data_IF_985972972663
#
_entry.id   IF_985972972663
#
_cell.length_a   1.000
_cell.length_b   1.000
_cell.length_c   1.000
_cell.angle_alpha   90.00
_cell.angle_beta   90.00
_cell.angle_gamma   90.00
#
_symmetry.space_group_name_H-M   'P 1'
#
loop_
_entity.id
_entity.type
_entity.pdbx_description
1 polymer ?
#
# COMPACT_ATOMS: atom_id res chain seq x y z
N UNK A 1 -15.82 15.22 12.07
CA UNK A 1 -15.17 13.67 11.19
C UNK A 1 -14.86 12.50 12.38
N UNK A 2 -13.83 12.53 13.11
CA UNK A 2 -12.86 11.91 14.31
C UNK A 2 -14.35 11.28 14.97
N UNK A 3 -15.54 11.72 15.26
CA UNK A 3 -16.12 11.13 16.53
C UNK A 3 -17.03 10.13 15.11
N UNK A 4 -17.20 10.27 14.51
CA UNK A 4 -18.27 9.24 13.52
C UNK A 4 -17.11 8.16 12.82
N UNK A 5 -15.75 8.58 12.95
CA UNK A 5 -14.75 7.16 12.26
C UNK A 5 -14.63 6.79 13.79
N UNK A 6 -13.95 7.06 14.91
CA UNK A 6 -14.80 6.25 16.00
C UNK A 6 -15.08 5.28 16.34
N UNK A 7 -16.77 5.98 16.33
CA UNK A 7 -18.21 5.30 16.10
C UNK A 7 -18.23 4.07 15.43
N UNK A 8 -17.58 4.49 14.13
CA UNK A 8 -17.49 3.37 13.35
C UNK A 8 -16.78 2.00 13.90
N UNK A 9 -15.75 2.62 14.22
CA UNK A 9 -14.79 1.50 14.67
C UNK A 9 -14.99 0.83 15.61
N UNK A 10 -15.17 1.36 16.52
CA UNK A 10 -16.02 0.96 17.87
C UNK A 10 -17.51 0.10 17.25
N UNK A 11 -18.38 0.17 16.70
CA UNK A 11 -19.44 -0.85 16.18
C UNK A 11 -18.55 -1.86 15.92
N UNK A 12 -17.80 -1.94 14.63
CA UNK A 12 -17.18 -3.09 14.19
C UNK A 12 -16.55 -3.74 15.69
N UNK A 13 -16.11 -3.28 15.87
CA UNK A 13 -15.48 -4.51 17.86
C UNK A 13 -16.35 -4.81 18.51
N UNK A 14 -17.28 -3.74 18.34
CA UNK A 14 -18.54 -4.40 19.35
C UNK A 14 -19.89 -5.26 18.88
N UNK A 15 -20.23 -4.88 17.44
CA UNK A 15 -20.98 -6.36 16.87
C UNK A 15 -20.04 -7.17 16.03
N UNK A 16 -20.68 -8.21 15.76
CA UNK A 16 -19.95 -9.60 14.98
C UNK A 16 -21.47 -9.83 14.30
N UNK A 17 -21.96 -8.45 13.31
CA UNK A 17 -23.09 -9.01 12.32
C UNK A 17 -22.24 -9.05 10.86
N UNK A 18 -22.95 -9.25 9.85
CA UNK A 18 -22.25 -8.96 8.38
C UNK A 18 -22.41 -8.03 7.58
N UNK A 19 -23.67 -7.94 7.85
CA UNK A 19 -24.25 -6.58 7.57
C UNK A 19 -23.55 -4.93 7.92
N UNK A 20 -23.56 -5.04 9.47
CA UNK A 20 -23.00 -3.63 10.32
C UNK A 20 -21.23 -4.11 10.33
N UNK A 21 -20.90 -5.16 9.44
CA UNK A 21 -19.22 -5.31 9.15
C UNK A 21 -19.07 -4.72 8.18
N UNK A 22 -20.00 -5.00 7.22
CA UNK A 22 -19.89 -4.48 5.62
C UNK A 22 -20.15 -2.96 5.60
N UNK A 23 -21.38 -2.56 6.15
CA UNK A 23 -21.73 -1.41 6.41
C UNK A 23 -20.26 -0.49 6.90
N UNK A 24 -20.21 -0.88 8.51
CA UNK A 24 -18.64 -0.31 8.86
C UNK A 24 -17.41 -0.05 8.20
N UNK A 25 -17.38 -1.02 7.27
CA UNK A 25 -16.11 -1.08 6.67
C UNK A 25 -16.23 -0.08 5.44
N UNK A 26 -17.22 -0.15 4.93
CA UNK A 26 -17.83 1.12 3.47
C UNK A 26 -17.66 2.28 4.63
N UNK A 27 -17.84 2.70 5.32
CA UNK A 27 -17.88 4.21 5.85
C UNK A 27 -16.49 4.58 6.04
N UNK A 28 -15.94 3.28 6.84
CA UNK A 28 -14.43 3.81 7.25
C UNK A 28 -13.78 4.05 6.02
N UNK A 29 -13.71 3.15 4.65
CA UNK A 29 -12.96 3.43 3.96
C UNK A 29 -13.09 4.84 3.04
N UNK A 30 -14.30 5.14 3.15
CA UNK A 30 -14.63 6.83 2.93
C UNK A 30 -14.20 7.98 3.62
N UNK A 31 -14.55 7.47 4.91
CA UNK A 31 -13.94 8.65 6.01
C UNK A 31 -12.52 8.75 6.49
N UNK A 32 -11.89 7.54 6.17
CA UNK A 32 -9.71 7.50 6.51
C UNK A 32 -9.82 8.42 5.02
N UNK A 33 -10.58 8.27 3.81
CA UNK A 33 -9.80 9.22 2.50
C UNK A 33 -9.57 10.56 3.17
N UNK A 34 -11.10 11.17 3.74
CA UNK A 34 -11.76 12.30 3.62
C UNK A 34 -10.74 13.27 5.16
N UNK A 35 -10.42 12.42 6.39
CA UNK A 35 -10.49 12.55 7.80
C UNK A 35 -8.59 13.20 7.63
N UNK A 36 -8.49 14.27 8.40
CA UNK A 36 -6.76 14.58 8.48
C UNK A 36 -5.82 13.27 8.69
N UNK A 37 -4.88 13.57 8.88
CA UNK A 37 -3.75 12.84 9.12
C UNK A 37 -3.66 12.37 10.14
N UNK A 38 -3.98 13.67 11.51
CA UNK A 38 -3.63 13.50 12.60
C UNK A 38 -4.22 12.63 13.25
N UNK A 39 -5.83 12.96 13.14
CA UNK A 39 -6.74 12.35 13.05
C UNK A 39 -7.00 10.65 12.49
N UNK A 40 -6.51 10.15 11.29
CA UNK A 40 -6.42 8.69 11.39
C UNK A 40 -5.36 8.02 11.73
N UNK A 41 -4.35 8.64 11.96
CA UNK A 41 -2.91 8.35 12.84
C UNK A 41 -3.64 7.64 14.39
N UNK A 42 -4.22 8.56 15.24
CA UNK A 42 -5.04 8.65 16.69
C UNK A 42 -5.83 7.15 16.24
N UNK A 43 -7.00 7.09 15.48
CA UNK A 43 -7.59 5.89 15.31
C UNK A 43 -6.96 4.51 14.64
N UNK A 44 -5.94 4.78 13.59
CA UNK A 44 -5.22 3.63 12.96
C UNK A 44 -4.13 3.49 13.81
N UNK A 45 -3.63 4.16 14.59
CA UNK A 45 -2.48 3.34 15.75
C UNK A 45 -2.87 2.80 16.97
N UNK A 46 -4.55 2.49 17.16
CA UNK A 46 -4.82 1.69 18.20
C UNK A 46 -4.98 0.10 17.63
N UNK A 47 -4.47 -0.48 18.24
CA UNK A 47 -4.16 -2.21 18.17
C UNK A 47 -5.57 -2.81 18.18
N UNK A 48 -6.51 -2.26 18.57
CA UNK A 48 -7.89 -3.04 18.98
C UNK A 48 -8.50 -2.52 17.41
N UNK A 49 -8.42 -1.73 16.86
CA UNK A 49 -9.28 -1.65 15.79
C UNK A 49 -8.30 -2.21 14.35
N UNK A 50 -6.81 -2.29 14.36
CA UNK A 50 -6.41 -2.70 13.40
C UNK A 50 -6.25 -4.27 13.28
N UNK A 51 -6.34 -4.80 14.31
CA UNK A 51 -6.52 -6.36 14.80
C UNK A 51 -7.67 -6.71 14.02
N UNK A 52 -9.03 -6.29 14.68
CA UNK A 52 -10.43 -6.36 14.16
C UNK A 52 -10.66 -6.54 12.50
N UNK A 53 -10.01 -5.49 11.84
CA UNK A 53 -9.36 -5.29 10.54
C UNK A 53 -8.51 -6.06 9.77
N UNK A 54 -7.86 -6.18 10.16
CA UNK A 54 -7.24 -7.47 9.85
C UNK A 54 -7.53 -9.09 9.86
N UNK A 55 -8.08 -9.59 11.26
CA UNK A 55 -9.32 -10.68 11.01
C UNK A 55 -10.35 -10.91 9.78
N UNK A 56 -10.46 -9.39 9.33
CA UNK A 56 -11.87 -9.73 8.67
C UNK A 56 -11.12 -10.21 7.22
N UNK A 57 -9.58 -9.72 6.94
CA UNK A 57 -9.22 -9.86 5.94
C UNK A 57 -8.82 -11.28 6.13
N UNK A 58 -8.06 -11.64 6.75
CA UNK A 58 -7.62 -13.30 7.44
C UNK A 58 -8.94 -14.21 6.98
N UNK A 59 -9.54 -13.72 7.57
CA UNK A 59 -11.03 -14.51 7.48
C UNK A 59 -11.41 -14.74 5.88
N UNK A 60 -11.43 -13.60 5.11
CA UNK A 60 -11.86 -13.66 3.75
C UNK A 60 -10.72 -14.52 3.02
N UNK A 61 -9.27 -14.30 3.18
CA UNK A 61 -8.19 -14.92 2.93
C UNK A 61 -8.33 -16.69 3.11
N UNK A 62 -8.78 -16.94 4.50
CA UNK A 62 -9.10 -18.52 4.51
C UNK A 62 -9.81 -19.27 3.98
N UNK A 63 -11.56 -18.43 3.69
CA UNK A 63 -12.65 -18.60 3.13
C UNK A 63 -12.39 -18.64 1.33
N UNK A 64 -11.11 -17.79 0.55
CA UNK A 64 -10.83 -17.55 -0.69
C UNK A 64 -12.23 -16.55 -1.30
N UNK A 65 -13.10 -15.77 -0.39
CA UNK A 65 -13.68 -14.81 -0.82
C UNK A 65 -13.24 -13.61 -1.49
N UNK A 66 -13.43 -13.54 -2.80
CA UNK A 66 -13.33 -11.81 -3.20
C UNK A 66 -14.36 -10.88 -3.27
N UNK A 67 -14.96 -10.66 -2.06
CA UNK A 67 -15.69 -9.88 -1.53
C UNK A 67 -15.89 -8.25 -1.44
N UNK A 68 -16.90 -7.71 -1.51
CA UNK A 68 -16.81 -5.92 -1.58
C UNK A 68 -16.53 -5.91 -0.19
N UNK A 69 -16.70 -6.54 0.95
CA UNK A 69 -16.25 -6.29 2.03
C UNK A 69 -14.74 -6.55 2.22
N UNK A 70 -14.23 -7.40 1.80
CA UNK A 70 -12.46 -7.43 1.58
C UNK A 70 -12.13 -6.36 0.72
N UNK A 71 -12.50 -6.05 -0.22
CA UNK A 71 -12.42 -4.46 -1.27
C UNK A 71 -12.41 -3.23 -0.35
N UNK A 72 -13.64 -3.45 0.40
CA UNK A 72 -13.44 -2.26 1.70
C UNK A 72 -12.53 -2.15 2.72
N UNK A 73 -12.45 -3.06 3.09
CA UNK A 73 -11.51 -3.47 4.57
C UNK A 73 -9.95 -3.36 4.17
N UNK A 74 -9.63 -3.65 2.48
CA UNK A 74 -8.26 -3.33 2.45
C UNK A 74 -8.34 -2.11 2.07
N UNK A 75 -9.10 -1.11 1.15
CA UNK A 75 -9.21 0.44 1.03
C UNK A 75 -9.14 0.85 2.48
N UNK A 76 -10.01 1.03 3.63
CA UNK A 76 -10.06 1.25 4.88
C UNK A 76 -8.23 1.17 5.39
N UNK A 77 -7.22 0.06 5.26
CA UNK A 77 -6.38 -0.44 5.97
C UNK A 77 -5.53 0.55 5.04
N UNK A 78 -6.03 0.87 3.77
CA UNK A 78 -4.51 1.77 3.11
C UNK A 78 -4.71 3.17 3.45
N UNK A 79 -5.77 3.42 3.21
CA UNK A 79 -6.28 4.89 3.81
C UNK A 79 -5.63 5.50 5.23
N UNK A 80 -5.90 4.42 6.59
CA UNK A 80 -5.57 4.37 7.85
C UNK A 80 -3.83 4.32 7.43
N UNK A 81 -3.16 3.71 7.11
CA UNK A 81 -1.73 3.57 7.35
C UNK A 81 -0.80 5.11 6.15
N UNK A 82 -1.76 5.66 5.03
CA UNK A 82 -1.24 6.92 4.64
C UNK A 82 -0.71 7.89 5.40
N UNK A 83 0.46 8.22 4.70
CA UNK A 83 1.11 9.33 5.41
C UNK A 83 1.31 9.15 7.68
N UNK A 84 0.98 7.98 7.66
CA UNK A 84 0.81 6.98 9.00
C UNK A 84 1.68 6.55 9.61
N UNK A 85 3.08 7.04 10.06
CA UNK A 85 3.97 5.90 10.28
C UNK A 85 3.74 4.83 11.80
N UNK A 86 2.93 5.59 11.92
CA UNK A 86 1.99 4.78 13.52
C UNK A 86 1.16 4.06 13.52
N UNK A 87 1.04 3.73 12.71
CA UNK A 87 -0.32 3.12 12.00
C UNK A 87 0.40 1.79 11.56
N UNK A 88 1.44 2.58 10.19
CA UNK A 88 2.62 1.35 9.56
C UNK A 88 2.83 0.39 10.83
N UNK A 89 3.37 1.31 11.55
CA UNK A 89 4.28 0.44 13.24
C UNK A 89 3.06 -0.81 13.92
N UNK A 90 1.66 -0.21 13.74
CA UNK A 90 0.89 -1.28 14.65
C UNK A 90 0.44 -2.11 13.54
N UNK A 91 0.08 -2.12 12.22
CA UNK A 91 0.08 -3.16 11.25
C UNK A 91 1.15 -3.77 10.98
N UNK A 92 2.07 -3.67 10.58
CA UNK A 92 3.21 -4.69 10.94
C UNK A 92 3.29 -5.58 12.21
N UNK A 93 3.56 -4.81 13.57
CA UNK A 93 3.43 -5.46 14.75
C UNK A 93 2.31 -6.22 14.81
N UNK A 94 0.70 -6.29 14.56
CA UNK A 94 -0.32 -7.36 14.32
C UNK A 94 0.22 -8.62 12.91
N UNK A 95 0.88 -8.34 12.62
CA UNK A 95 1.55 -9.28 11.67
C UNK A 95 1.19 -8.95 9.90
N UNK A 96 0.52 -7.66 9.58
CA UNK A 96 -0.06 -7.35 8.96
C UNK A 96 0.89 -7.90 7.28
N UNK A 97 2.17 -7.26 7.11
CA UNK A 97 2.92 -7.97 5.98
C UNK A 97 3.17 -8.85 5.76
N UNK A 98 2.73 -10.18 6.58
CA UNK A 98 2.73 -11.69 6.09
C UNK A 98 0.69 -11.65 5.73
N UNK A 99 0.54 -11.58 6.06
CA UNK A 99 -0.95 -11.76 5.99
C UNK A 99 -1.18 -10.80 4.59
N UNK A 100 -0.87 -9.69 3.98
CA UNK A 100 -0.82 -9.19 2.88
C UNK A 100 -0.42 -9.65 2.15
N UNK A 101 0.91 -10.08 2.08
CA UNK A 101 1.84 -11.46 1.02
C UNK A 101 0.76 -12.62 1.03
N UNK A 102 -0.28 -13.16 1.94
CA UNK A 102 -1.07 -14.42 1.42
C UNK A 102 -1.66 -13.62 0.64
N UNK A 103 -2.76 -12.19 1.00
CA UNK A 103 -3.04 -11.75 0.21
C UNK A 103 -2.83 -12.13 -1.37
N UNK A 104 -2.02 -11.05 -1.83
CA UNK A 104 -1.61 -11.48 -3.10
C UNK A 104 -1.08 -12.97 -3.52
N UNK A 105 -0.90 -13.86 -2.66
CA UNK A 105 -1.30 -15.38 -3.56
C UNK A 105 -2.12 -15.76 -3.40
N UNK A 106 -3.16 -15.16 -2.41
CA UNK A 106 -4.49 -15.80 -3.00
C UNK A 106 -5.47 -15.45 -3.80
N UNK A 107 -5.00 -14.21 -4.17
CA UNK A 107 -6.03 -13.39 -4.98
C UNK A 107 -5.24 -12.68 -6.12
N UNK A 108 -4.74 -13.39 -6.84
CA UNK A 108 -3.73 -13.18 -8.00
C UNK A 108 -4.40 -12.87 -9.04
N UNK A 109 -4.14 -11.95 -9.97
CA UNK A 109 -4.92 -11.63 -10.74
C UNK A 109 -6.10 -10.41 -10.85
N UNK A 110 -6.79 -10.49 -9.50
CA UNK A 110 -7.56 -9.39 -9.02
C UNK A 110 -7.06 -8.21 -8.63
N UNK A 111 -6.79 -7.37 -10.01
CA UNK A 111 -5.86 -6.11 -10.03
C UNK A 111 -6.31 -5.38 -8.70
N UNK A 112 -8.01 -5.12 -8.67
CA UNK A 112 -8.74 -4.37 -7.64
C UNK A 112 -8.31 -4.31 -6.10
N UNK A 113 -7.79 -5.65 -6.03
CA UNK A 113 -7.38 -6.25 -4.95
C UNK A 113 -5.68 -5.74 -4.32
N UNK A 114 -5.10 -6.58 -5.53
CA UNK A 114 -4.08 -6.13 -6.02
C UNK A 114 -3.47 -4.90 -5.85
N UNK A 115 -3.99 -3.96 -6.04
CA UNK A 115 -3.73 -2.00 -5.93
C UNK A 115 -3.46 -1.86 -4.35
N UNK A 116 -5.13 -2.16 -4.00
CA UNK A 116 -5.10 -2.02 -2.59
C UNK A 116 -4.15 -2.35 -1.43
N UNK A 117 -3.33 -3.78 -1.79
CA UNK A 117 -2.43 -4.37 -1.00
C UNK A 117 -1.45 -3.79 -1.35
N UNK A 118 -0.93 -3.56 -2.74
CA UNK A 118 0.47 -2.72 -2.96
C UNK A 118 -0.07 -1.36 -2.66
N UNK A 119 -0.56 -0.69 -2.52
CA UNK A 119 -0.87 1.11 -2.39
C UNK A 119 -0.86 0.83 -0.78
N UNK A 120 -0.81 0.14 0.31
CA UNK A 120 -0.36 -0.07 1.56
C UNK A 120 0.72 -0.28 2.05
N UNK A 121 1.58 -1.58 1.30
CA UNK A 121 2.38 -1.71 1.57
C UNK A 121 3.70 -0.62 1.36
N UNK A 122 3.08 0.22 0.05
CA UNK A 122 3.64 1.27 -0.72
C UNK A 122 4.27 2.35 0.49
N UNK A 123 3.08 2.50 1.60
CA UNK A 123 2.65 2.96 2.46
C UNK A 123 3.82 3.00 3.15
N UNK A 124 4.21 1.65 3.81
CA UNK A 124 5.06 1.10 4.73
C UNK A 124 6.35 1.58 4.30
N UNK A 125 6.87 1.23 2.87
CA UNK A 125 8.06 1.00 1.99
C UNK A 125 8.29 2.76 2.04
N UNK A 126 7.80 3.50 1.86
CA UNK A 126 7.36 5.56 1.96
C UNK A 126 8.60 5.56 3.49
N UNK A 127 8.09 5.13 4.41
CA UNK A 127 8.52 4.69 5.96
C UNK A 127 9.86 4.38 6.43
N UNK A 128 10.86 5.06 6.34
CA UNK A 128 12.60 4.49 5.70
C UNK A 128 12.73 3.53 7.18
N UNK A 129 12.64 3.62 8.53
CA UNK A 129 13.07 2.57 9.70
C UNK A 129 11.68 1.24 9.57
N UNK A 130 11.00 1.57 8.65
CA UNK A 130 9.79 0.43 8.53
C UNK A 130 10.18 -0.88 7.59
N UNK A 131 11.22 -0.42 6.17
CA UNK A 131 11.48 -0.92 5.31
C UNK A 131 12.01 -2.16 5.34
N UNK A 132 12.99 -2.63 6.24
CA UNK A 132 13.24 -3.83 6.47
C UNK A 132 12.30 -4.79 6.82
N UNK A 133 11.06 -4.48 7.40
CA UNK A 133 10.16 -5.45 7.91
C UNK A 133 9.37 -5.65 6.32
N UNK A 134 9.55 -5.47 5.37
CA UNK A 134 9.31 -5.50 3.76
C UNK A 134 10.21 -6.40 2.91
N UNK A 135 11.40 -6.44 4.07
CA UNK A 135 12.37 -7.52 3.10
C UNK A 135 11.95 -9.00 3.46
N UNK A 136 11.56 -9.54 2.37
CA UNK A 136 11.15 -11.09 2.59
C UNK A 136 11.18 -11.40 1.15
N UNK A 137 11.89 -12.58 0.58
CA UNK A 137 12.15 -13.08 -0.30
C UNK A 137 10.86 -13.18 -1.12
N UNK A 138 9.95 -14.07 -0.26
CA UNK A 138 8.98 -13.87 -0.91
C UNK A 138 7.95 -12.83 -1.42
N UNK A 139 8.14 -12.12 -0.63
CA UNK A 139 7.28 -10.49 -1.32
C UNK A 139 8.51 -10.28 -2.20
N UNK A 140 9.30 -10.22 -2.54
CA UNK A 140 10.14 -9.81 -3.50
C UNK A 140 10.24 -10.97 -4.82
N UNK A 141 9.83 -12.21 -4.60
CA UNK A 141 9.23 -12.82 -6.11
C UNK A 141 7.69 -12.12 -6.54
N UNK A 142 6.80 -12.12 -5.47
CA UNK A 142 5.53 -11.11 -6.24
C UNK A 142 5.44 -9.81 -6.60
N UNK A 143 6.53 -9.10 -6.18
CA UNK A 143 6.69 -8.12 -6.62
C UNK A 143 7.36 -8.06 -8.25
N UNK A 144 8.56 -8.66 -8.14
CA UNK A 144 9.32 -9.20 -9.49
C UNK A 144 8.05 -9.56 -10.52
N UNK A 145 7.26 -9.97 -10.45
CA UNK A 145 6.15 -10.34 -11.46
C UNK A 145 5.44 -9.51 -11.30
N UNK A 146 4.79 -8.77 -10.39
CA UNK A 146 3.90 -7.59 -10.37
C UNK A 146 4.37 -6.33 -11.14
N UNK A 147 5.55 -6.32 -11.02
CA UNK A 147 6.68 -5.50 -12.08
C UNK A 147 6.02 -5.46 -13.51
N UNK A 148 5.76 -6.21 -14.01
CA UNK A 148 5.65 -6.89 -15.22
C UNK A 148 4.13 -6.81 -15.38
N UNK A 149 3.03 -6.04 -14.56
CA UNK A 149 1.30 -6.79 -14.93
C UNK A 149 1.36 -5.41 -15.91
N UNK A 150 0.23 -5.84 -16.69
CA UNK A 150 -0.33 -5.35 -18.07
C UNK A 150 -1.44 -4.17 -17.41
N UNK A 151 -1.97 -4.86 -15.70
CA UNK A 151 -2.53 -3.32 -15.46
C UNK A 151 -1.28 -2.06 -15.08
N UNK A 152 -1.73 -1.02 -15.09
CA UNK A 152 -0.68 -0.17 -14.43
C UNK A 152 -0.77 0.15 -13.39
N UNK A 153 -2.12 0.20 -12.45
CA UNK A 153 -2.35 0.48 -10.91
C UNK A 153 -1.11 -0.53 -10.33
N UNK A 154 -1.16 -1.94 -10.32
CA UNK A 154 -0.75 -2.62 -10.06
C UNK A 154 0.67 -2.60 -10.35
N UNK A 155 2.00 -2.53 -11.74
CA UNK A 155 2.94 -2.43 -11.92
C UNK A 155 3.62 -1.18 -11.00
N UNK A 156 2.99 0.36 -11.12
CA UNK A 156 3.17 1.43 -10.86
C UNK A 156 3.51 1.31 -9.23
N UNK A 157 1.97 0.50 -7.80
CA UNK A 157 3.06 0.47 -7.03
C UNK A 157 3.82 -0.78 -6.80
N UNK A 158 4.06 -1.82 -7.26
CA UNK A 158 4.94 -2.93 -6.90
C UNK A 158 6.57 -2.23 -7.48
N UNK A 159 6.14 -1.15 -8.26
CA UNK A 159 7.54 -0.16 -8.62
C UNK A 159 8.03 1.12 -7.84
N UNK A 160 6.75 1.06 -6.76
CA UNK A 160 7.09 2.37 -5.39
C UNK A 160 7.55 1.54 -4.64
N UNK A 161 7.15 0.39 -4.29
CA UNK A 161 7.53 -0.64 -3.10
C UNK A 161 9.31 -1.10 -3.25
N UNK A 162 9.77 -1.17 -4.79
CA UNK A 162 11.04 -1.56 -5.02
C UNK A 162 12.06 -0.62 -5.03
N UNK A 163 11.30 0.78 -5.36
CA UNK A 163 12.22 2.14 -5.67
C UNK A 163 12.35 2.51 -4.14
N UNK A 164 11.64 2.52 -3.25
CA UNK A 164 11.98 2.75 -1.86
C UNK A 164 13.29 1.93 -1.00
N UNK A 165 12.55 0.43 -1.41
CA UNK A 165 13.27 -0.51 -0.58
C UNK A 165 15.03 -0.46 -1.36
N UNK A 166 15.38 -0.55 -2.57
CA UNK A 166 16.58 -0.30 -3.41
C UNK A 166 16.84 1.14 -3.19
N UNK A 167 16.34 2.09 -2.44
CA UNK A 167 16.75 3.68 -2.16
C UNK A 167 17.94 3.25 -0.90
N UNK A 168 17.27 2.24 -0.28
CA UNK A 168 18.43 1.78 0.99
C UNK A 168 19.90 1.32 0.67
N UNK A 169 19.97 0.97 -0.33
CA UNK A 169 21.33 0.89 -0.95
C UNK A 169 21.63 -0.66 -0.57
N UNK A 170 22.94 -1.40 -1.82
CA UNK A 170 23.18 -2.61 -1.27
C UNK A 170 23.35 -3.12 0.34
N UNK A 171 23.95 -2.77 0.87
CA UNK A 171 23.99 -2.89 2.42
C UNK A 171 22.86 -3.14 3.01
N UNK A 172 21.80 -2.72 2.62
CA UNK A 172 20.72 -3.03 3.29
C UNK A 172 19.69 -4.22 2.60
N UNK A 173 20.33 -4.74 1.20
CA UNK A 173 19.49 -5.76 0.39
C UNK A 173 19.62 -7.34 0.80
N UNK A 174 18.91 -7.54 2.11
CA UNK A 174 19.15 -8.56 2.45
C UNK A 174 18.60 -9.76 1.99
N UNK A 175 17.93 -9.50 0.40
CA UNK A 175 17.24 -10.56 -0.14
C UNK A 175 18.14 -11.20 -1.05
N UNK A 176 17.98 -12.86 -1.51
CA UNK A 176 18.64 -13.98 -1.68
C UNK A 176 18.05 -14.39 -3.07
N UNK A 177 16.65 -14.50 -3.42
CA UNK A 177 16.08 -14.63 -4.44
C UNK A 177 16.15 -13.98 -5.89
N UNK A 178 16.22 -12.68 -5.38
CA UNK A 178 16.32 -11.35 -6.40
C UNK A 178 17.35 -10.39 -6.05
N UNK A 179 18.28 -9.92 -6.72
CA UNK A 179 19.74 -9.35 -6.71
C UNK A 179 18.85 -7.84 -6.75
N UNK A 180 19.37 -6.86 -6.07
CA UNK A 180 19.24 -5.33 -5.85
C UNK A 180 18.98 -4.88 -7.62
N UNK A 181 20.09 -5.12 -8.34
CA UNK A 181 20.83 -4.92 -9.62
C UNK A 181 19.76 -5.05 -10.42
N UNK A 182 19.07 -6.58 -10.30
CA UNK A 182 18.25 -7.39 -11.19
C UNK A 182 16.82 -5.97 -10.88
N UNK A 183 16.19 -6.21 -9.48
CA UNK A 183 14.78 -5.61 -9.38
C UNK A 183 15.12 -4.34 -10.07
N UNK A 184 16.17 -3.20 -9.72
CA UNK A 184 16.20 -1.81 -10.51
C UNK A 184 16.31 -1.99 -11.73
N UNK A 185 16.63 -3.32 -12.85
CA UNK A 185 16.84 -3.09 -14.01
C UNK A 185 14.86 -3.36 -14.40
N UNK A 186 14.60 -4.32 -13.48
CA UNK A 186 12.68 -4.45 -13.83
C UNK A 186 12.06 -3.37 -13.72
N UNK A 187 12.59 -2.22 -12.70
CA UNK A 187 11.52 -1.08 -11.97
C UNK A 187 11.77 0.03 -13.37
N UNK A 188 12.97 0.04 -13.86
CA UNK A 188 13.44 0.82 -15.19
C UNK A 188 12.27 0.06 -16.43
N UNK A 189 12.39 -1.34 -16.91
CA UNK A 189 11.76 -1.99 -17.55
C UNK A 189 10.30 -1.62 -17.87
N UNK A 190 9.50 -1.54 -15.92
CA UNK A 190 8.31 -1.56 -15.85
C UNK A 190 8.13 0.14 -15.92
N UNK A 191 8.45 1.16 -15.60
CA UNK A 191 8.48 2.47 -15.26
C UNK A 191 8.41 3.17 -17.31
N UNK A 192 9.44 2.35 -18.13
CA UNK A 192 9.57 2.92 -19.30
C UNK A 192 8.91 1.92 -20.58
N UNK A 193 7.71 1.12 -20.45
CA UNK A 193 6.53 0.39 -21.16
C UNK A 193 5.62 1.49 -20.22
N UNK A 194 5.48 2.15 -19.46
CA UNK A 194 4.21 2.66 -19.08
C UNK A 194 3.65 3.71 -20.00
N UNK A 195 2.29 3.28 -20.91
CA UNK A 195 1.41 4.51 -21.52
C UNK A 195 1.44 5.89 -20.25
N UNK A 196 1.25 6.81 -20.36
CA UNK A 196 0.31 7.79 -19.81
C UNK A 196 -0.56 7.48 -19.62
N UNK A 197 -1.52 7.49 -18.44
CA UNK A 197 -3.04 6.63 -18.34
C UNK A 197 -3.85 7.96 -18.59
N UNK A 198 -5.32 7.57 -19.10
CA UNK A 198 -5.90 8.89 -19.54
C UNK A 198 -6.46 9.11 -18.41
N UNK A 199 -6.73 8.31 -17.24
CA UNK A 199 -7.34 9.02 -15.66
C UNK A 199 -6.62 9.26 -14.65
N UNK A 200 -6.68 9.92 -13.94
CA UNK A 200 -5.82 9.54 -12.74
C UNK A 200 -6.21 8.20 -11.62
N UNK A 201 -4.74 7.68 -11.34
CA UNK A 201 -4.57 6.65 -10.59
C UNK A 201 -4.45 6.82 -9.29
N UNK A 202 -3.83 7.66 -8.90
CA UNK A 202 -4.11 7.63 -7.36
C UNK A 202 -3.52 9.23 -7.12
N UNK A 203 -4.22 9.52 -5.85
CA UNK A 203 -3.97 10.80 -5.59
C UNK A 203 -2.98 10.97 -4.11
N UNK A 204 -1.89 11.80 -4.10
CA UNK A 204 -0.73 11.90 -3.24
C UNK A 204 -0.82 13.24 -2.44
N UNK A 205 -1.16 13.25 -0.69
CA UNK A 205 -1.19 14.16 -0.02
C UNK A 205 -0.06 15.32 -0.03
N UNK A 206 0.77 14.77 -0.46
CA UNK A 206 2.13 15.19 -0.23
C UNK A 206 3.13 15.02 -1.30
N UNK A 207 4.07 15.25 -1.80
CA UNK A 207 5.20 15.06 -2.55
C UNK A 207 6.28 14.45 -1.84
N UNK A 208 6.12 15.06 -0.34
CA UNK A 208 7.34 14.12 0.65
C UNK A 208 8.11 12.95 0.60
N UNK A 209 7.48 11.80 0.21
CA UNK A 209 7.70 10.64 0.15
C UNK A 209 9.08 10.53 -1.55
N UNK A 210 8.51 11.29 -2.45
CA UNK A 210 9.64 11.22 -3.36
C UNK A 210 10.95 11.92 -3.00
N UNK A 211 11.18 12.96 -2.26
CA UNK A 211 12.33 13.58 -1.96
C UNK A 211 13.58 13.01 -1.62
N UNK A 212 13.39 11.96 -0.96
CA UNK A 212 14.53 11.07 -0.60
C UNK A 212 14.90 10.12 -1.66
N UNK A 213 14.05 10.03 -3.06
CA UNK A 213 14.00 9.35 -4.21
C UNK A 213 14.76 10.03 -5.39
N UNK A 214 15.10 11.67 -4.88
CA UNK A 214 15.54 12.60 -6.01
C UNK A 214 17.03 13.31 -5.62
N UNK A 215 17.76 12.50 -4.71
CA UNK A 215 18.71 12.82 -4.31
C UNK A 215 19.91 12.18 -5.73
N UNK A 216 20.94 13.23 -5.71
CA UNK A 216 21.70 13.16 -6.77
C UNK A 216 22.60 11.63 -6.58
N UNK A 217 23.26 11.28 -5.90
CA UNK A 217 23.78 10.09 -5.84
C UNK A 217 22.76 8.61 -5.80
N UNK A 218 21.63 8.88 -6.14
CA UNK A 218 20.32 7.90 -6.14
C UNK A 218 20.49 7.20 -7.57
N UNK A 219 20.14 5.65 -7.82
CA UNK A 219 20.23 5.12 -8.50
C UNK A 219 18.82 5.48 -9.63
N UNK A 220 19.52 5.68 -10.99
CA UNK A 220 18.73 6.84 -11.72
C UNK A 220 17.05 6.05 -12.17
N UNK A 221 17.10 4.45 -11.89
CA UNK A 221 15.89 3.67 -12.04
C UNK A 221 14.75 4.07 -10.84
N UNK A 222 15.63 4.51 -9.73
CA UNK A 222 14.94 5.05 -8.43
C UNK A 222 14.51 6.12 -8.80
N UNK A 223 14.79 7.10 -9.78
CA UNK A 223 14.83 8.59 -9.80
C UNK A 223 13.58 8.81 -11.01
N UNK A 224 13.73 7.47 -12.05
CA UNK A 224 12.83 7.37 -12.79
C UNK A 224 11.45 7.17 -12.79
N UNK A 225 10.76 6.39 -11.48
CA UNK A 225 9.96 6.38 -11.16
C UNK A 225 9.41 7.62 -10.63
N UNK A 226 9.84 7.96 -9.14
CA UNK A 226 9.50 9.58 -8.64
C UNK A 226 9.39 10.42 -9.72
N UNK A 227 10.37 10.59 -10.49
CA UNK A 227 9.88 11.73 -11.75
C UNK A 227 8.54 11.20 -12.82
N UNK A 228 8.41 10.20 -12.90
CA UNK A 228 7.01 9.78 -13.30
C UNK A 228 6.08 9.69 -12.86
N UNK A 229 5.92 9.83 -11.72
CA UNK A 229 4.96 9.31 -10.48
C UNK A 229 4.35 10.75 -10.26
N UNK A 230 5.38 12.10 -9.97
CA UNK A 230 5.37 12.98 -9.79
C UNK A 230 4.49 14.03 -11.34
N UNK A 231 5.22 13.41 -12.20
CA UNK A 231 4.61 14.11 -13.36
C UNK A 231 3.16 14.13 -13.21
N UNK A 232 2.69 12.49 -13.41
CA UNK A 232 1.79 11.83 -13.46
C UNK A 232 0.76 12.89 -12.45
N UNK A 233 0.87 13.19 -11.13
CA UNK A 233 0.12 13.62 -10.65
C UNK A 233 0.31 15.10 -10.89
N UNK A 234 1.15 15.51 -11.08
CA UNK A 234 1.20 16.93 -12.02
C UNK A 234 -0.04 17.45 -12.85
N UNK A 235 0.10 16.49 -13.81
CA UNK A 235 -0.35 16.58 -14.90
C UNK A 235 -2.18 16.41 -15.17
N UNK A 236 -2.39 15.50 -14.01
CA UNK A 236 -3.77 15.19 -14.28
C UNK A 236 -4.60 16.01 -13.17
N UNK A 237 -3.79 16.44 -12.03
CA UNK A 237 -4.65 17.54 -10.83
C UNK A 237 -4.44 18.66 -12.17
N UNK A 238 -4.37 19.27 -12.98
CA UNK A 238 -4.95 20.48 -14.08
C UNK A 238 -6.08 20.53 -14.22
N UNK A 239 -6.93 19.64 -13.74
CA UNK A 239 -8.53 19.74 -14.48
C UNK A 239 -9.08 19.36 -13.22
N UNK A 240 -8.97 20.17 -11.97
CA UNK A 240 -9.97 20.74 -10.71
C UNK A 240 -9.56 21.96 -10.62
#
# INVERSE_FOLDING_TARGET
MTLCAKLVLDALCHFDDVNMNRMAVAICSILAAKVSTEETSELGAKPVYMRKLLAMVQSRVENKLSDITLKFTLSALWNLTDESAATCTVFLEQGGAYLFLNVLKTFKDDSAIETKVLGLLNNIAEVMRLRHSLMLDSLMNELFVLLKSENIDVSYFAAGIVAHLASDGEEQWTISNHGRGEMLLELENAVSQWKVPDSEMVAYRSFKPFFPLLRIDMDYQVQLWAIWAIHHVCTKNLIN
#
